data_IF_431820439445
#
_entry.id   IF_431820439445
#
_cell.length_a   1.000
_cell.length_b   1.000
_cell.length_c   1.000
_cell.angle_alpha   90.00
_cell.angle_beta   90.00
_cell.angle_gamma   90.00
#
_symmetry.space_group_name_H-M   'P 1'
#
loop_
_entity.id
_entity.type
_entity.pdbx_description
1 polymer ?
#
# COMPACT_ATOMS: atom_id res chain seq x y z
N UNK A 1 -3.89 -6.68 -3.17
CA UNK A 1 -4.93 -7.94 -3.75
C UNK A 1 -3.09 -8.63 -4.29
N UNK A 2 -3.27 -9.84 -4.68
CA UNK A 2 -2.26 -10.96 -5.19
C UNK A 2 -1.99 -10.41 -6.23
N UNK A 3 -0.75 -10.73 -7.09
CA UNK A 3 -0.87 -10.63 -8.74
C UNK A 3 0.30 -11.11 -8.57
N UNK A 4 0.53 -11.29 -9.76
CA UNK A 4 1.81 -12.19 -10.19
C UNK A 4 3.03 -12.59 -9.24
N UNK A 5 1.98 -13.27 -8.03
CA UNK A 5 2.97 -14.25 -7.09
C UNK A 5 3.35 -13.28 -5.83
N UNK A 6 2.99 -11.66 -6.53
CA UNK A 6 3.09 -11.00 -5.15
C UNK A 6 1.84 -10.21 -4.52
N UNK A 7 2.28 -9.53 -2.99
CA UNK A 7 1.09 -8.42 -2.55
C UNK A 7 1.55 -7.05 -3.30
N UNK A 8 0.19 -6.70 -3.72
CA UNK A 8 -0.01 -5.14 -4.19
C UNK A 8 -1.05 -4.52 -3.40
N UNK A 9 -0.60 -3.24 -3.51
CA UNK A 9 -1.39 -1.98 -3.07
C UNK A 9 -1.95 -1.13 -4.20
N UNK A 10 -2.99 -0.61 -4.18
CA UNK A 10 -4.06 0.10 -5.21
C UNK A 10 -4.78 0.96 -4.45
N UNK A 11 -4.16 2.28 -4.59
CA UNK A 11 -5.57 3.43 -4.29
C UNK A 11 -6.54 3.41 -5.62
N UNK A 12 -8.26 3.22 -4.54
CA UNK A 12 -9.23 2.71 -4.89
C UNK A 12 -9.64 4.55 -5.61
N UNK A 13 -9.70 5.10 -5.45
CA UNK A 13 -9.95 6.68 -5.36
C UNK A 13 -10.28 7.22 -3.66
N UNK A 14 -9.28 6.71 -3.25
CA UNK A 14 -9.63 7.47 -1.30
C UNK A 14 -9.16 8.77 -1.78
N UNK A 15 -10.29 9.14 -0.25
CA UNK A 15 -10.51 10.82 0.08
C UNK A 15 -9.03 11.39 0.35
N UNK A 16 -8.72 10.40 1.03
CA UNK A 16 -7.16 11.07 1.53
C UNK A 16 -5.90 10.12 0.87
N UNK A 17 -5.74 9.42 0.32
CA UNK A 17 -5.11 8.71 -0.60
C UNK A 17 -4.69 7.12 0.01
N UNK A 18 -3.89 6.69 -0.41
CA UNK A 18 -2.89 5.60 0.11
C UNK A 18 -1.59 5.73 -0.26
N UNK A 19 -0.76 5.04 1.34
CA UNK A 19 0.76 5.57 0.73
C UNK A 19 1.40 3.97 1.39
N UNK A 20 2.54 4.07 0.95
CA UNK A 20 3.73 3.32 0.83
C UNK A 20 4.98 3.88 0.72
N UNK A 21 5.55 3.97 2.40
CA UNK A 21 6.45 4.08 2.66
C UNK A 21 7.18 5.34 2.72
N UNK A 22 5.68 5.79 2.91
CA UNK A 22 5.65 8.27 2.97
C UNK A 22 5.15 8.16 1.52
N UNK A 23 5.33 6.99 0.51
CA UNK A 23 4.96 7.61 -1.22
C UNK A 23 3.55 7.17 -1.33
N UNK A 24 2.47 8.70 -2.02
CA UNK A 24 1.41 8.48 -2.13
C UNK A 24 1.47 7.28 -3.46
N UNK A 25 1.11 6.22 -3.30
CA UNK A 25 0.32 4.98 -4.28
C UNK A 25 -0.76 5.73 -5.67
N UNK A 26 0.08 5.92 -6.90
CA UNK A 26 -0.87 6.44 -8.23
C UNK A 26 -0.82 5.40 -8.80
N UNK A 27 -0.36 4.21 -8.81
CA UNK A 27 -0.51 3.14 -9.75
C UNK A 27 -0.32 1.29 -8.72
N UNK A 28 -0.37 0.53 -9.12
CA UNK A 28 -0.40 -0.89 -7.97
C UNK A 28 0.97 -1.20 -7.62
N UNK A 29 1.36 -0.94 -5.98
CA UNK A 29 2.55 -0.95 -6.08
C UNK A 29 2.82 -2.83 -5.19
N UNK A 30 3.71 -3.34 -5.42
CA UNK A 30 4.34 -4.48 -5.21
C UNK A 30 4.35 -4.07 -3.53
N UNK A 31 4.02 -5.22 -2.32
CA UNK A 31 4.52 -4.54 -1.37
C UNK A 31 5.72 -5.89 -0.58
N UNK A 32 6.47 -5.06 0.21
CA UNK A 32 7.50 -6.67 0.63
C UNK A 32 6.83 -6.23 1.86
N UNK A 33 7.42 -7.53 3.05
CA UNK A 33 7.20 -7.67 4.46
C UNK A 33 8.16 -6.43 4.95
N UNK A 34 7.91 -5.60 5.90
CA UNK A 34 8.20 -4.28 6.70
C UNK A 34 7.50 -3.04 6.35
N UNK A 35 7.09 -3.73 4.92
CA UNK A 35 6.71 -1.63 4.17
C UNK A 35 5.47 -1.13 5.25
N UNK A 36 5.50 -0.07 4.85
CA UNK A 36 4.62 0.89 5.54
C UNK A 36 3.48 1.24 5.12
N UNK A 37 2.18 0.65 5.03
CA UNK A 37 1.34 1.17 4.41
C UNK A 37 0.36 2.56 5.10
N UNK A 38 0.25 3.57 4.60
CA UNK A 38 -0.80 4.53 5.25
C UNK A 38 -2.20 4.78 4.57
N UNK A 39 -2.96 4.94 5.12
CA UNK A 39 -4.56 4.85 5.07
C UNK A 39 -4.76 5.92 5.36
N UNK A 40 -4.90 7.09 4.85
CA UNK A 40 -5.64 8.23 5.27
C UNK A 40 -4.61 8.43 6.94
N UNK A 41 -4.96 8.48 7.94
CA UNK A 41 -4.23 8.85 9.00
C UNK A 41 -3.72 7.40 9.84
N UNK A 42 -3.85 6.45 9.13
CA UNK A 42 -3.19 4.68 10.08
C UNK A 42 -2.90 4.16 9.00
N UNK A 43 -1.51 3.92 10.00
CA UNK A 43 -0.42 3.39 9.53
C UNK A 43 -0.40 2.10 9.90
N UNK A 44 -0.25 1.16 8.72
CA UNK A 44 0.36 -0.11 9.31
C UNK A 44 1.12 -0.82 8.68
N UNK A 45 1.74 -1.98 9.11
CA UNK A 45 3.38 -2.54 8.86
C UNK A 45 2.62 -3.77 7.92
N UNK A 46 3.45 -4.05 6.94
CA UNK A 46 3.18 -5.40 6.17
C UNK A 46 3.76 -6.53 6.99
N UNK A 47 3.31 -7.56 7.37
CA UNK A 47 4.36 -8.28 8.29
C UNK A 47 3.69 -9.62 7.17
N UNK A 48 4.49 -11.45 6.86
CA UNK A 48 4.15 -12.18 6.63
C UNK A 48 3.36 -12.91 7.09
#
# INVERSE_FOLDING_TARGET
YLADGRWQVADLGSTNGTFCNQMKVGSPTALAPGDQLGIGKTVVQVRR
#
